data_IF_324629575401
#
_entry.id   IF_324629575401
#
_cell.length_a   1.000
_cell.length_b   1.000
_cell.length_c   1.000
_cell.angle_alpha   90.00
_cell.angle_beta   90.00
_cell.angle_gamma   90.00
#
_symmetry.space_group_name_H-M   'P 1'
#
loop_
_entity.id
_entity.type
_entity.pdbx_description
1 polymer ?
#
# COMPACT_ATOMS: atom_id res chain seq x y z
N UNK A 1 -6.02 -4.15 13.78
CA UNK A 1 -6.45 -3.97 15.08
C UNK A 1 -7.39 -2.92 14.36
N UNK A 2 -8.68 -2.68 15.17
CA UNK A 2 -9.70 -1.74 14.33
C UNK A 2 -9.26 -0.32 15.45
N UNK A 3 -9.33 0.56 15.08
CA UNK A 3 -9.04 2.00 15.64
C UNK A 3 -10.09 2.47 15.94
N UNK A 4 -10.90 2.68 17.21
CA UNK A 4 -11.80 3.81 17.75
C UNK A 4 -11.54 4.94 16.69
N UNK A 5 -12.57 5.69 16.12
CA UNK A 5 -12.49 6.89 15.55
C UNK A 5 -13.26 7.85 15.88
N UNK A 6 -12.76 8.92 16.32
CA UNK A 6 -13.68 9.92 17.07
C UNK A 6 -15.05 10.34 16.38
N UNK A 7 -15.98 10.51 17.60
CA UNK A 7 -17.65 10.87 16.75
C UNK A 7 -17.50 11.60 15.25
N UNK A 8 -17.07 12.48 15.53
CA UNK A 8 -16.69 13.33 14.17
C UNK A 8 -16.95 12.67 13.16
N UNK A 9 -16.08 11.61 12.88
CA UNK A 9 -15.90 10.83 11.26
C UNK A 9 -17.29 9.58 11.34
N UNK A 10 -18.36 9.55 11.84
CA UNK A 10 -19.02 8.86 12.03
C UNK A 10 -20.15 9.98 11.78
N UNK A 11 -20.31 11.08 12.10
CA UNK A 11 -21.43 11.84 11.98
C UNK A 11 -20.99 12.41 10.53
N UNK A 12 -19.98 12.80 9.88
CA UNK A 12 -19.68 12.97 8.26
C UNK A 12 -19.83 11.90 7.43
N UNK A 13 -20.06 10.58 7.94
CA UNK A 13 -20.22 9.17 7.34
C UNK A 13 -22.00 9.49 7.82
N UNK A 14 -22.73 9.71 8.38
CA UNK A 14 -24.36 10.18 8.39
C UNK A 14 -24.52 10.95 7.60
N UNK A 15 -23.96 11.92 7.58
CA UNK A 15 -24.40 13.27 6.45
C UNK A 15 -23.79 13.16 4.70
N UNK A 16 -23.08 12.70 5.28
CA UNK A 16 -22.22 11.91 3.42
C UNK A 16 -23.62 10.55 2.46
N UNK A 17 -24.14 10.10 3.93
CA UNK A 17 -25.22 8.76 3.30
C UNK A 17 -26.15 8.80 4.31
N UNK A 18 -27.16 8.68 4.20
CA UNK A 18 -28.66 8.44 4.71
C UNK A 18 -28.20 7.02 5.11
N UNK A 19 -27.70 6.50 5.75
CA UNK A 19 -27.34 5.34 6.51
C UNK A 19 -27.80 4.80 8.08
N UNK A 20 -28.22 3.95 8.84
CA UNK A 20 -27.79 3.49 10.02
C UNK A 20 -26.65 2.84 10.39
N UNK A 21 -26.45 3.10 11.49
CA UNK A 21 -24.75 2.71 11.65
C UNK A 21 -25.07 1.01 12.49
N UNK A 22 -26.47 0.98 13.50
CA UNK A 22 -26.49 0.08 14.21
C UNK A 22 -25.75 -0.13 15.43
N UNK A 23 -25.86 0.76 15.99
CA UNK A 23 -24.76 0.83 16.87
C UNK A 23 -25.92 0.19 18.56
N UNK A 24 -25.30 -0.20 19.10
CA UNK A 24 -25.18 -0.38 20.27
C UNK A 24 -26.01 0.96 21.48
N UNK A 25 -26.72 0.80 22.29
CA UNK A 25 -26.70 1.99 23.17
C UNK A 25 -25.53 2.63 24.16
N UNK A 26 -24.70 1.72 24.12
CA UNK A 26 -22.97 2.47 24.72
C UNK A 26 -22.76 2.69 24.00
N UNK A 27 -22.63 2.44 22.38
CA UNK A 27 -21.98 3.17 21.09
C UNK A 27 -22.56 4.34 21.39
N UNK A 28 -24.10 4.53 20.98
CA UNK A 28 -24.94 5.79 20.76
C UNK A 28 -24.71 6.67 21.85
N UNK A 29 -24.61 5.89 23.25
CA UNK A 29 -24.07 7.49 23.55
C UNK A 29 -22.73 7.79 24.06
N UNK A 30 -22.26 7.38 23.57
CA UNK A 30 -20.47 7.57 23.31
C UNK A 30 -20.46 8.41 22.14
N UNK A 31 -21.08 8.61 21.30
CA UNK A 31 -21.29 8.95 19.72
C UNK A 31 -22.06 10.42 20.56
N UNK A 32 -23.13 10.51 21.22
CA UNK A 32 -23.85 11.35 21.63
C UNK A 32 -23.01 12.56 22.22
N UNK A 33 -21.96 11.82 23.17
CA UNK A 33 -21.17 13.07 24.55
C UNK A 33 -19.68 12.99 23.10
N UNK A 34 -19.91 12.76 21.71
CA UNK A 34 -18.41 13.16 21.37
C UNK A 34 -17.40 12.24 21.88
N UNK A 35 -17.48 10.87 21.87
CA UNK A 35 -16.66 9.96 22.45
C UNK A 35 -16.10 9.27 21.25
N UNK A 36 -15.07 8.88 21.11
CA UNK A 36 -14.45 7.50 20.20
C UNK A 36 -15.54 5.99 20.16
N UNK A 37 -15.74 5.71 19.10
CA UNK A 37 -16.79 4.33 19.00
C UNK A 37 -15.65 3.82 18.15
N UNK A 38 -16.03 2.32 18.32
CA UNK A 38 -15.02 1.20 17.39
C UNK A 38 -16.46 0.32 17.50
N UNK A 39 -16.21 0.41 15.41
CA UNK A 39 -17.20 -0.58 15.24
C UNK A 39 -17.05 -2.02 14.97
N UNK A 40 -18.00 -2.55 15.09
CA UNK A 40 -17.90 -4.42 15.34
C UNK A 40 -17.55 -4.87 13.54
N UNK A 41 -17.24 -5.96 13.11
CA UNK A 41 -17.44 -6.14 12.16
C UNK A 41 -18.93 -6.36 11.30
N UNK A 42 -19.65 -6.68 12.10
CA UNK A 42 -21.13 -6.87 11.87
C UNK A 42 -21.81 -5.86 11.56
N UNK A 43 -21.16 -4.39 12.10
CA UNK A 43 -21.81 -3.18 12.16
C UNK A 43 -20.92 -2.41 10.88
N UNK A 44 -20.18 -2.83 10.49
CA UNK A 44 -19.19 -2.45 9.34
C UNK A 44 -20.22 -3.23 7.98
N UNK A 45 -20.32 -4.97 7.94
CA UNK A 45 -20.86 -5.26 7.09
C UNK A 45 -22.63 -4.89 6.85
N UNK A 46 -23.12 -4.74 8.08
CA UNK A 46 -24.73 -3.82 7.85
C UNK A 46 -24.55 -2.36 7.32
N UNK A 47 -23.81 -1.55 7.21
CA UNK A 47 -23.37 -0.73 6.53
C UNK A 47 -22.98 -0.26 5.24
N UNK A 48 -22.25 -1.80 4.60
CA UNK A 48 -22.08 -1.99 3.87
C UNK A 48 -23.02 -2.75 2.76
N UNK A 49 -23.70 -3.49 3.02
CA UNK A 49 -25.35 -3.61 2.94
C UNK A 49 -26.34 -2.64 2.49
N UNK A 50 -26.33 -1.54 3.40
CA UNK A 50 -27.31 -0.36 2.89
C UNK A 50 -26.53 0.14 1.57
N UNK A 51 -24.84 0.65 1.82
CA UNK A 51 -24.54 0.85 0.89
C UNK A 51 -24.85 0.37 -0.62
N UNK A 52 -24.40 -1.12 -0.68
CA UNK A 52 -24.37 -1.48 -1.63
C UNK A 52 -25.76 -2.35 -2.44
N UNK A 53 -26.79 -1.56 -1.87
CA UNK A 53 -27.88 -2.10 -1.89
C UNK A 53 -28.43 -1.21 -3.83
N UNK A 54 -28.32 -0.22 -3.55
CA UNK A 54 -28.24 1.33 -4.54
C UNK A 54 -27.38 0.58 -6.01
N UNK A 55 -26.20 -0.05 -5.88
CA UNK A 55 -25.04 0.65 -7.10
C UNK A 55 -24.74 -1.11 -7.31
N UNK A 56 -24.72 -2.04 -6.57
CA UNK A 56 -24.12 -3.49 -6.39
C UNK A 56 -23.04 -3.18 -5.56
N UNK A 57 -22.07 -4.16 -5.69
CA UNK A 57 -20.85 -4.11 -4.57
C UNK A 57 -19.33 -4.00 -5.38
N UNK A 58 -19.55 -3.99 -6.72
CA UNK A 58 -18.72 -3.59 -7.81
C UNK A 58 -18.71 -2.27 -7.88
N UNK A 59 -20.23 -1.82 -8.21
CA UNK A 59 -19.87 -0.40 -8.72
C UNK A 59 -19.39 0.26 -7.34
N UNK A 60 -19.65 0.40 -6.19
CA UNK A 60 -19.50 1.07 -4.42
C UNK A 60 -18.02 0.56 -4.82
N UNK A 61 -16.88 -0.66 -5.33
CA UNK A 61 -16.03 -0.39 -4.92
C UNK A 61 -14.94 0.34 -6.07
N UNK A 62 -15.55 0.37 -7.32
CA UNK A 62 -14.75 1.06 -8.13
C UNK A 62 -15.31 2.78 -8.03
N UNK A 63 -16.26 3.01 -7.38
CA UNK A 63 -16.85 5.10 -6.82
C UNK A 63 -16.13 5.09 -6.11
N UNK A 64 -15.95 4.16 -4.95
CA UNK A 64 -15.08 4.36 -3.97
C UNK A 64 -13.71 4.31 -3.62
N UNK A 65 -13.05 3.76 -4.72
CA UNK A 65 -11.62 3.25 -4.33
C UNK A 65 -10.47 4.37 -4.43
N UNK A 66 -11.11 5.94 -4.79
CA UNK A 66 -10.50 6.74 -4.93
C UNK A 66 -10.16 7.45 -2.80
N UNK A 67 -10.97 6.54 -2.03
CA UNK A 67 -10.59 6.63 -0.71
C UNK A 67 -9.49 6.59 -0.33
N UNK A 68 -8.48 5.62 -0.90
CA UNK A 68 -7.34 4.84 -0.80
C UNK A 68 -6.19 5.95 -1.33
N UNK A 69 -6.49 7.30 -1.81
CA UNK A 69 -5.95 8.22 -2.25
C UNK A 69 -5.73 8.92 -1.03
N UNK A 70 -4.69 9.47 -0.52
CA UNK A 70 -3.10 9.44 -1.60
C UNK A 70 -2.53 7.91 -1.38
N UNK A 71 -1.87 6.96 -2.13
CA UNK A 71 -1.37 5.68 -1.51
C UNK A 71 -0.06 5.67 -1.07
N UNK A 72 0.03 4.87 -0.01
CA UNK A 72 1.21 4.27 0.20
C UNK A 72 1.15 2.72 -0.60
N UNK A 73 2.12 2.56 -0.97
CA UNK A 73 2.69 1.78 -2.08
C UNK A 73 3.92 0.71 -1.75
N UNK A 74 3.71 0.02 -1.82
CA UNK A 74 5.46 -0.98 -1.88
C UNK A 74 5.41 -2.33 -2.56
N UNK A 75 6.21 -2.46 -3.72
CA UNK A 75 5.90 -3.37 -4.14
C UNK A 75 7.54 -3.93 -4.42
N UNK A 76 7.41 -5.75 -3.97
CA UNK A 76 8.08 -6.60 -3.34
C UNK A 76 8.22 -7.45 -4.60
N UNK A 77 9.33 -8.05 -4.97
CA UNK A 77 9.31 -8.72 -6.40
C UNK A 77 10.21 -10.04 -5.10
N UNK A 78 10.13 -11.19 -5.70
CA UNK A 78 10.27 -12.70 -4.86
C UNK A 78 10.63 -13.86 -5.78
N UNK A 79 12.30 -13.57 -6.11
CA UNK A 79 12.97 -14.88 -6.81
C UNK A 79 13.94 -15.23 -5.60
N UNK A 80 15.14 -16.04 -6.47
CA UNK A 80 16.20 -16.40 -5.87
C UNK A 80 17.46 -15.76 -6.38
N UNK A 81 17.18 -15.10 -7.95
CA UNK A 81 18.10 -14.20 -7.91
C UNK A 81 18.25 -12.82 -7.21
N UNK A 82 16.91 -12.36 -7.10
CA UNK A 82 16.94 -10.93 -6.14
C UNK A 82 17.20 -11.35 -4.96
N UNK A 83 17.38 -12.79 -4.55
CA UNK A 83 17.24 -12.80 -2.91
C UNK A 83 18.73 -13.07 -2.43
N UNK A 84 19.43 -13.96 -3.64
CA UNK A 84 20.98 -14.13 -3.93
C UNK A 84 21.62 -12.65 -4.18
N UNK A 85 21.31 -11.67 -4.17
CA UNK A 85 21.77 -10.44 -4.35
C UNK A 85 21.62 -9.21 -2.92
N UNK A 86 20.46 -9.75 -2.47
CA UNK A 86 20.23 -9.22 -1.75
C UNK A 86 20.77 -9.95 -0.20
N UNK A 87 21.36 -11.07 -0.24
CA UNK A 87 21.80 -11.55 1.29
C UNK A 87 23.74 -10.97 0.81
N UNK A 88 24.04 -9.83 0.14
CA UNK A 88 24.85 -9.37 0.14
C UNK A 88 25.22 -8.29 1.04
N UNK A 89 23.87 -7.80 1.57
CA UNK A 89 23.69 -6.39 2.03
C UNK A 89 24.53 -6.63 3.84
N UNK A 90 24.37 -5.60 4.36
CA UNK A 90 25.40 -5.60 5.72
C UNK A 90 24.34 -6.06 6.68
N UNK A 91 23.24 -5.36 6.53
CA UNK A 91 21.91 -5.07 7.54
C UNK A 91 21.11 -6.22 7.08
N UNK A 92 20.37 -7.29 7.93
CA UNK A 92 19.21 -7.77 7.39
C UNK A 92 19.60 -8.90 6.26
N UNK A 93 20.34 -9.50 6.19
CA UNK A 93 20.31 -10.17 4.69
C UNK A 93 19.47 -11.34 4.27
N UNK A 94 18.93 -11.63 5.10
CA UNK A 94 17.41 -12.26 5.25
C UNK A 94 16.10 -11.51 4.89
N UNK A 95 16.54 -10.52 4.99
CA UNK A 95 15.30 -9.38 4.35
C UNK A 95 14.86 -8.84 3.41
N UNK A 96 13.75 -9.11 2.19
CA UNK A 96 13.72 -8.67 1.02
C UNK A 96 13.08 -7.28 1.22
N UNK A 97 14.45 -6.71 0.08
CA UNK A 97 14.37 -4.77 -0.38
C UNK A 97 12.57 -4.17 -1.01
N UNK A 98 12.08 -3.54 -0.97
CA UNK A 98 10.61 -3.30 -1.78
C UNK A 98 11.76 -2.93 -2.85
N UNK A 99 11.50 -3.51 -3.83
CA UNK A 99 11.59 -3.29 -5.89
C UNK A 99 11.14 -1.79 -6.12
N UNK A 100 10.08 -1.62 -5.65
CA UNK A 100 9.44 0.29 -5.76
C UNK A 100 8.65 0.65 -4.84
N UNK A 101 8.49 1.84 -4.35
CA UNK A 101 7.41 2.64 -3.19
C UNK A 101 7.18 3.52 -3.65
N UNK A 102 5.78 3.87 -3.25
CA UNK A 102 5.21 5.63 -2.76
C UNK A 102 4.50 5.87 -1.62
N UNK A 103 5.25 6.97 -1.27
CA UNK A 103 6.03 7.37 -1.38
C UNK A 103 7.39 7.22 -1.97
N UNK A 104 8.33 7.83 -2.37
CA UNK A 104 9.88 7.66 -2.50
C UNK A 104 10.24 7.59 -1.61
N UNK A 105 11.58 6.05 -0.93
CA UNK A 105 12.03 6.06 0.32
C UNK A 105 13.37 6.42 -0.28
N UNK A 106 14.31 7.25 0.26
CA UNK A 106 15.82 6.86 -0.02
C UNK A 106 16.70 7.04 0.63
N UNK A 107 18.52 6.72 0.86
CA UNK A 107 19.48 6.65 1.50
C UNK A 107 19.64 8.14 1.59
N UNK A 108 19.91 8.53 2.40
CA UNK A 108 20.82 10.14 2.66
C UNK A 108 21.37 9.94 3.83
N UNK A 109 22.82 10.40 3.74
CA UNK A 109 24.29 10.23 4.73
C UNK A 109 23.46 11.02 5.43
N UNK A 110 22.82 12.59 5.00
CA UNK A 110 22.50 14.39 5.93
C UNK A 110 21.55 13.54 7.17
N UNK A 111 20.98 12.41 6.67
CA UNK A 111 19.71 12.28 7.48
C UNK A 111 19.90 11.12 8.54
N UNK A 112 21.30 10.43 8.87
CA UNK A 112 21.93 9.67 9.73
C UNK A 112 21.87 10.30 10.66
N UNK A 113 21.40 9.72 11.71
CA UNK A 113 20.87 10.17 13.36
C UNK A 113 20.96 8.91 14.30
N UNK A 114 20.65 9.73 15.67
CA UNK A 114 20.60 8.21 16.44
C UNK A 114 19.39 7.18 16.38
N UNK A 115 18.25 8.44 15.99
CA UNK A 115 16.62 7.80 15.41
C UNK A 115 16.77 7.35 14.57
N UNK A 116 17.43 7.29 13.23
CA UNK A 116 17.51 7.04 12.01
C UNK A 116 18.68 6.65 11.90
N UNK A 117 19.29 5.38 12.23
CA UNK A 117 20.65 4.90 11.63
C UNK A 117 20.72 4.61 10.48
N UNK A 118 19.60 4.24 9.91
CA UNK A 118 20.06 3.78 8.20
C UNK A 118 19.85 4.84 7.49
N UNK A 119 19.97 6.05 7.93
CA UNK A 119 19.78 7.30 7.38
C UNK A 119 18.48 7.45 5.87
N UNK A 120 17.11 6.73 6.42
CA UNK A 120 16.24 6.54 5.27
C UNK A 120 15.54 7.93 5.33
N UNK A 121 15.15 8.39 4.17
CA UNK A 121 14.75 9.82 4.24
C UNK A 121 13.35 9.21 3.75
N UNK A 122 12.07 9.87 3.57
CA UNK A 122 11.08 9.55 3.09
C UNK A 122 10.29 10.68 2.53
N UNK A 123 10.50 10.80 1.03
CA UNK A 123 9.90 12.09 0.51
C UNK A 123 8.21 12.20 0.66
N UNK A 124 7.84 13.85 0.41
CA UNK A 124 6.31 13.60 1.01
C UNK A 124 5.82 12.98 -0.31
N UNK A 125 4.42 12.32 -0.16
CA UNK A 125 3.29 11.80 -1.16
C UNK A 125 3.41 12.97 -2.06
N UNK A 126 3.31 13.02 -3.75
CA UNK A 126 2.97 13.53 -4.06
C UNK A 126 1.47 12.76 -5.44
N UNK A 127 1.31 13.64 -5.98
CA UNK A 127 -0.25 13.36 -6.58
C UNK A 127 -0.33 11.83 -7.00
N UNK A 128 -0.81 11.19 -6.66
CA UNK A 128 -0.93 9.55 -7.21
C UNK A 128 -2.47 9.50 -7.88
N UNK A 129 -2.42 8.25 -8.76
CA UNK A 129 -3.96 7.43 -9.18
C UNK A 129 -3.76 6.32 -8.51
N UNK A 130 -4.94 5.89 -8.62
CA UNK A 130 -5.41 4.94 -8.19
C UNK A 130 -6.63 4.26 -8.54
N UNK A 131 -6.62 3.77 -9.91
CA UNK A 131 -8.00 3.47 -10.65
C UNK A 131 -8.10 2.24 -9.99
N UNK A 132 -9.12 1.20 -10.14
CA UNK A 132 -9.86 -0.02 -9.95
C UNK A 132 -10.94 -0.46 -10.79
N UNK A 133 -10.72 -1.07 -11.42
CA UNK A 133 -12.05 -2.13 -12.56
C UNK A 133 -11.93 -3.25 -12.11
N UNK A 134 -13.68 -3.48 -12.20
CA UNK A 134 -14.19 -4.70 -11.71
C UNK A 134 -14.31 -5.32 -12.95
N UNK A 135 -14.55 -5.15 -14.28
CA UNK A 135 -15.16 -5.52 -15.36
C UNK A 135 -14.67 -6.82 -15.62
N UNK A 136 -14.78 -7.19 -16.82
CA UNK A 136 -14.12 -8.93 -17.23
C UNK A 136 -12.87 -9.04 -17.18
N UNK A 137 -12.03 -8.12 -16.94
CA UNK A 137 -10.79 -8.29 -16.37
C UNK A 137 -10.09 -7.41 -15.26
N UNK A 138 -10.73 -8.05 -13.79
CA UNK A 138 -10.53 -7.27 -13.06
C UNK A 138 -9.07 -6.82 -12.75
N UNK A 139 -8.35 -5.69 -12.66
CA UNK A 139 -7.22 -4.61 -12.56
C UNK A 139 -7.29 -3.70 -11.54
N UNK A 140 -6.25 -3.17 -11.08
CA UNK A 140 -5.57 -1.63 -10.79
C UNK A 140 -4.58 -1.07 -11.80
N UNK A 141 -4.74 -0.31 -11.98
CA UNK A 141 -4.18 0.42 -12.52
C UNK A 141 -3.45 2.29 -11.16
N UNK A 142 -2.36 1.67 -11.05
CA UNK A 142 -1.15 3.01 -10.23
C UNK A 142 -0.27 3.67 -10.71
N UNK A 143 -0.77 5.18 -10.76
CA UNK A 143 0.54 6.29 -11.11
C UNK A 143 0.94 6.65 -9.82
N UNK A 144 2.12 7.23 -9.77
CA UNK A 144 2.76 8.07 -8.70
C UNK A 144 4.39 8.56 -8.96
N UNK A 145 4.73 9.07 -7.87
CA UNK A 145 6.03 9.78 -7.97
C UNK A 145 6.60 8.56 -6.78
N UNK A 146 7.68 7.55 -7.42
CA UNK A 146 8.26 6.74 -6.92
C UNK A 146 10.07 6.42 -7.58
N UNK A 147 10.45 5.46 -6.82
CA UNK A 147 11.93 5.11 -6.30
C UNK A 147 12.15 3.99 -7.27
N UNK A 148 13.17 4.14 -8.12
CA UNK A 148 13.60 2.65 -8.60
C UNK A 148 14.16 1.47 -7.84
N UNK A 149 13.89 0.53 -8.18
CA UNK A 149 14.56 -0.46 -7.26
C UNK A 149 15.02 -1.65 -8.30
N UNK A 150 14.02 -1.75 -9.28
CA UNK A 150 13.69 -2.52 -10.03
C UNK A 150 14.92 -2.67 -11.17
N UNK A 151 15.60 -1.50 -11.80
CA UNK A 151 16.12 -1.26 -12.71
C UNK A 151 17.49 -1.35 -12.83
N UNK A 152 17.90 -0.88 -11.38
CA UNK A 152 19.17 -1.74 -11.02
C UNK A 152 19.47 -2.76 -10.84
N UNK A 153 18.60 -3.51 -10.14
CA UNK A 153 18.91 -5.22 -9.94
C UNK A 153 19.00 -5.74 -11.00
N UNK A 154 17.55 -5.73 -12.05
CA UNK A 154 18.02 -6.68 -13.30
C UNK A 154 18.97 -6.50 -14.11
N UNK A 155 19.13 -4.76 -14.51
CA UNK A 155 20.49 -4.55 -15.60
C UNK A 155 21.80 -4.89 -14.65
N UNK A 156 21.58 -5.10 -13.75
CA UNK A 156 23.16 -5.42 -12.87
C UNK A 156 24.31 -6.50 -13.47
N UNK A 157 23.72 -7.27 -14.48
CA UNK A 157 24.24 -8.66 -14.97
C UNK A 157 24.53 -8.17 -16.57
N UNK A 158 23.50 -7.37 -17.29
CA UNK A 158 24.50 -7.23 -18.84
C UNK A 158 25.26 -5.90 -19.26
N UNK A 159 25.19 -4.77 -18.17
CA UNK A 159 25.82 -3.75 -18.84
C UNK A 159 26.97 -2.84 -17.85
N UNK A 160 27.25 -3.74 -16.80
CA UNK A 160 28.07 -3.01 -15.66
C UNK A 160 29.69 -4.21 -16.43
N UNK A 161 29.77 -3.43 -17.37
CA UNK A 161 31.36 -3.08 -17.57
C UNK A 161 32.10 -3.26 -16.18
N UNK A 162 33.67 -3.52 -16.19
CA UNK A 162 34.19 -3.12 -14.68
C UNK A 162 34.60 -1.91 -15.08
N UNK A 163 34.00 -0.89 -14.21
CA UNK A 163 34.96 0.41 -14.03
C UNK A 163 34.42 0.63 -12.51
N UNK A 164 35.61 0.66 -11.33
CA UNK A 164 35.38 0.80 -9.92
C UNK A 164 34.20 0.55 -9.39
N UNK A 165 34.11 -0.30 -8.89
CA UNK A 165 33.43 -0.61 -7.51
C UNK A 165 34.34 -0.05 -6.62
N UNK A 166 33.89 0.84 -5.68
CA UNK A 166 34.28 1.28 -4.33
C UNK A 166 34.47 -0.22 -3.41
N UNK A 167 35.36 -0.16 -3.15
CA UNK A 167 35.40 -1.53 -2.38
C UNK A 167 34.62 -1.05 -0.69
N UNK A 168 33.94 0.03 -0.45
CA UNK A 168 33.65 0.94 0.55
C UNK A 168 31.45 0.74 0.35
N UNK A 169 31.36 0.37 -0.91
CA UNK A 169 29.63 0.59 -0.95
C UNK A 169 29.29 -1.08 -0.56
N UNK A 170 28.98 -0.62 1.09
CA UNK A 170 27.74 -1.41 1.64
C UNK A 170 26.42 -1.11 0.20
N UNK A 171 25.52 -2.19 0.38
CA UNK A 171 24.90 -2.26 -1.17
C UNK A 171 23.04 -1.40 -0.40
N UNK A 172 23.78 0.01 -0.42
CA UNK A 172 22.60 1.03 -0.49
C UNK A 172 21.45 1.20 -1.13
N UNK A 173 20.42 1.09 -1.51
CA UNK A 173 19.67 1.11 -2.21
C UNK A 173 19.61 2.87 -2.97
N UNK A 174 20.07 3.51 -4.36
CA UNK A 174 19.99 4.19 -5.16
C UNK A 174 18.42 4.16 -5.30
N UNK A 175 17.60 4.80 -4.88
CA UNK A 175 16.10 5.51 -5.26
C UNK A 175 16.17 6.54 -5.88
N UNK A 176 16.13 6.37 -7.47
CA UNK A 176 15.88 7.77 -8.10
C UNK A 176 14.32 7.81 -8.02
N UNK A 177 13.77 9.30 -7.94
CA UNK A 177 12.38 9.85 -8.41
C UNK A 177 12.52 9.73 -9.81
N UNK A 178 11.44 8.93 -10.09
CA UNK A 178 10.80 8.33 -11.32
C UNK A 178 9.16 8.49 -11.33
N UNK A 179 8.34 8.56 -12.36
CA UNK A 179 7.26 8.22 -12.48
C UNK A 179 7.21 7.01 -12.55
N UNK A 180 5.72 6.00 -11.87
CA UNK A 180 5.40 4.90 -11.94
C UNK A 180 4.10 4.78 -12.80
N UNK A 181 4.26 3.90 -12.99
CA UNK A 181 2.90 3.01 -13.93
C UNK A 181 2.47 2.08 -13.85
N UNK A 182 1.60 1.30 -12.97
CA UNK A 182 1.96 -0.25 -12.36
C UNK A 182 0.42 -0.29 -12.97
N UNK A 183 0.40 -1.36 -14.03
CA UNK A 183 -0.77 -2.14 -13.89
C UNK A 183 -1.21 -3.50 -13.61
N UNK A 184 -1.42 -3.98 -12.52
CA UNK A 184 -1.45 -5.14 -11.69
C UNK A 184 -3.33 -6.22 -12.46
N UNK A 185 -3.26 -6.83 -12.81
CA UNK A 185 -4.09 -7.69 -13.57
C UNK A 185 -4.45 -8.69 -12.51
N UNK A 186 -5.85 -8.66 -11.94
CA UNK A 186 -5.99 -9.55 -10.24
C UNK A 186 -6.14 -11.02 -11.09
N UNK A 187 -6.07 -11.37 -12.25
CA UNK A 187 -5.89 -12.73 -12.33
C UNK A 187 -4.86 -13.61 -11.39
N UNK A 188 -5.93 -14.71 -10.83
CA UNK A 188 -5.05 -15.54 -9.67
C UNK A 188 -4.31 -14.72 -8.23
N UNK A 189 -4.90 -13.49 -7.96
CA UNK A 189 -4.62 -12.62 -7.29
C UNK A 189 -4.89 -13.05 -5.94
N UNK A 190 -4.33 -13.11 -4.80
CA UNK A 190 -4.54 -13.49 -3.41
C UNK A 190 -4.52 -12.18 -2.81
N UNK A 191 -5.69 -11.74 -2.14
CA UNK A 191 -5.80 -10.20 -1.41
C UNK A 191 -5.74 -10.75 -0.19
N UNK A 192 -5.33 -10.04 0.56
CA UNK A 192 -5.04 -10.10 1.98
C UNK A 192 -5.55 -8.56 2.67
N UNK A 193 -6.68 -8.44 3.53
CA UNK A 193 -7.19 -7.35 4.21
C UNK A 193 -6.01 -7.26 5.52
N UNK A 194 -5.67 -5.90 5.84
CA UNK A 194 -4.95 -5.48 6.80
C UNK A 194 -3.56 -6.73 7.13
N UNK A 195 -3.06 -6.40 6.16
CA UNK A 195 -2.24 -7.66 6.00
C UNK A 195 -0.96 -7.53 7.35
N UNK A 196 -0.63 -8.51 7.82
CA UNK A 196 0.44 -8.85 8.90
C UNK A 196 1.87 -8.38 8.33
N UNK A 197 2.20 -7.79 8.99
CA UNK A 197 3.75 -7.33 8.74
C UNK A 197 4.74 -8.60 8.60
N UNK A 198 5.31 -9.20 7.58
CA UNK A 198 5.86 -9.89 7.22
C UNK A 198 7.64 -9.82 7.83
N UNK A 199 7.94 -11.15 8.02
CA UNK A 199 9.22 -10.65 8.88
C UNK A 199 10.76 -10.94 7.92
N UNK A 200 10.57 -11.35 6.92
CA UNK A 200 11.24 -11.35 5.22
C UNK A 200 10.99 -10.26 4.68
N UNK A 201 10.97 -9.76 4.72
CA UNK A 201 10.38 -8.18 4.22
C UNK A 201 10.54 -7.39 4.94
N UNK A 202 11.89 -6.33 4.25
CA UNK A 202 12.91 -4.73 4.60
C UNK A 202 11.32 -3.50 4.52
N UNK A 203 10.84 -3.24 5.57
CA UNK A 203 10.08 -1.79 5.75
C UNK A 203 10.82 -0.27 5.77
N UNK A 204 12.51 -0.33 5.88
CA UNK A 204 13.41 0.57 6.12
C UNK A 204 13.40 1.15 4.67
N UNK A 205 12.90 0.84 3.56
CA UNK A 205 12.69 1.82 2.44
C UNK A 205 11.25 1.81 2.05
N UNK A 206 10.27 1.45 2.83
CA UNK A 206 9.30 1.86 2.06
C UNK A 206 8.44 2.00 3.54
N UNK A 207 6.85 2.44 3.11
CA UNK A 207 6.19 2.91 4.20
C UNK A 207 5.88 2.01 5.58
N UNK A 208 6.11 2.48 6.62
CA UNK A 208 5.91 1.53 7.76
C UNK A 208 5.10 0.47 8.22
N UNK A 209 5.40 -1.31 8.19
CA UNK A 209 4.20 -2.01 7.99
C UNK A 209 3.05 -1.67 8.43
N UNK A 210 2.95 -0.92 9.68
CA UNK A 210 1.22 -0.50 10.62
C UNK A 210 0.33 0.00 9.56
N UNK A 211 1.32 1.18 8.71
CA UNK A 211 0.38 1.60 7.23
C UNK A 211 -0.46 0.61 6.32
N UNK A 212 0.21 -0.48 6.56
CA UNK A 212 -0.91 -1.32 5.80
C UNK A 212 -1.46 -2.30 5.97
N UNK A 213 -1.05 -2.61 7.79
CA UNK A 213 -1.59 -3.70 8.34
C UNK A 213 -2.77 -3.01 9.02
N UNK A 214 -3.00 -1.28 9.51
CA UNK A 214 -4.36 -0.32 9.82
C UNK A 214 -5.51 0.17 8.48
N UNK A 215 -4.69 0.26 7.27
CA UNK A 215 -5.45 1.13 6.53
C UNK A 215 -4.88 0.61 5.05
N UNK A 216 -4.98 -0.68 4.76
CA UNK A 216 -3.89 -1.20 3.65
C UNK A 216 -3.96 -2.63 3.14
N UNK A 217 -4.03 -3.22 2.34
CA UNK A 217 -4.12 -4.74 1.98
C UNK A 217 -3.07 -5.05 0.96
N UNK A 218 -2.54 -6.54 1.19
CA UNK A 218 -1.78 -7.08 0.04
C UNK A 218 -2.06 -7.44 -1.06
N UNK A 219 -1.37 -7.57 -2.23
CA UNK A 219 -1.99 -8.13 -3.34
C UNK A 219 -0.66 -9.29 -3.37
N UNK A 220 -1.26 -10.92 -3.62
CA UNK A 220 0.35 -11.98 -4.26
C UNK A 220 -0.13 -12.23 -5.30
N UNK A 221 0.77 -12.43 -6.21
CA UNK A 221 0.03 -13.12 -7.38
C UNK A 221 1.42 -13.20 -8.26
N UNK A 222 1.07 -13.86 -9.73
CA UNK A 222 2.37 -13.99 -10.55
C UNK A 222 2.33 -13.08 -11.61
N UNK A 223 3.73 -12.83 -11.49
CA UNK A 223 4.52 -11.66 -12.24
C UNK A 223 3.84 -11.39 -13.61
N UNK A 224 3.33 -12.50 -14.68
CA UNK A 224 2.66 -12.36 -15.65
C UNK A 224 1.79 -11.26 -15.75
N UNK A 225 1.25 -11.05 -14.29
CA UNK A 225 0.17 -10.97 -14.34
C UNK A 225 0.51 -9.05 -14.21
N UNK A 226 1.20 -8.33 -13.66
CA UNK A 226 1.97 -7.17 -13.67
C UNK A 226 2.79 -6.71 -15.01
N UNK A 227 2.36 -5.48 -14.87
CA UNK A 227 3.57 -4.79 -15.82
C UNK A 227 3.85 -3.43 -14.69
N UNK A 228 5.06 -3.05 -15.14
CA UNK A 228 5.85 -1.84 -14.37
C UNK A 228 6.40 -1.07 -15.44
N UNK A 229 6.32 0.14 -14.91
CA UNK A 229 7.01 0.99 -16.12
C UNK A 229 7.29 2.22 -15.24
N UNK A 230 8.75 2.66 -15.56
CA UNK A 230 9.36 3.53 -15.04
C UNK A 230 9.76 4.80 -15.85
N UNK A 231 9.49 5.54 -15.42
CA UNK A 231 10.03 6.85 -15.93
C UNK A 231 10.03 6.65 -17.34
N UNK A 232 11.03 7.23 -18.05
CA UNK A 232 10.93 6.72 -20.00
C UNK A 232 10.76 5.53 -20.51
N UNK A 233 11.15 4.77 -19.75
CA UNK A 233 11.61 3.18 -20.19
C UNK A 233 10.25 2.77 -20.72
N UNK A 234 10.66 1.38 -21.48
CA UNK A 234 9.08 0.39 -21.69
C UNK A 234 9.04 0.08 -20.52
N UNK A 235 7.45 -0.28 -20.49
CA UNK A 235 7.03 -1.02 -19.29
C UNK A 235 7.64 -2.97 -19.21
N UNK A 236 8.20 -3.19 -18.37
CA UNK A 236 9.24 -4.33 -18.07
C UNK A 236 8.48 -5.48 -17.46
N UNK A 237 8.46 -7.00 -17.86
CA UNK A 237 8.01 -7.93 -17.21
C UNK A 237 8.90 -7.91 -15.85
N UNK A 238 8.56 -8.57 -14.59
CA UNK A 238 9.15 -8.73 -14.02
C UNK A 238 9.30 -10.43 -14.35
N UNK A 239 10.38 -10.66 -13.26
CA UNK A 239 10.32 -12.54 -12.79
C UNK A 239 10.54 -12.96 -11.78
N UNK A 240 9.64 -13.62 -11.09
CA UNK A 240 9.79 -14.56 -9.95
C UNK A 240 7.52 -14.24 -9.03
N UNK A 241 7.65 -13.89 -8.09
CA UNK A 241 6.41 -14.08 -7.72
C UNK A 241 5.85 -12.26 -7.16
N UNK A 242 5.03 -11.70 -6.95
CA UNK A 242 4.95 -10.36 -6.78
C UNK A 242 4.61 -10.18 -5.66
N UNK A 243 4.62 -9.25 -4.88
CA UNK A 243 4.16 -9.32 -3.39
C UNK A 243 3.68 -7.02 -3.24
N UNK A 244 2.16 -6.99 -3.81
CA UNK A 244 2.07 -5.60 -3.33
C UNK A 244 1.57 -5.51 -1.74
N UNK A 245 1.66 -4.05 -1.47
CA UNK A 245 1.15 -3.28 -0.45
C UNK A 245 0.78 -2.23 -0.25
N UNK A 246 -0.19 -2.25 -0.91
CA UNK A 246 -1.08 -0.88 -0.86
C UNK A 246 -2.21 -0.27 0.43
N UNK A 247 -1.97 0.57 0.66
CA UNK A 247 -2.66 1.32 1.52
C UNK A 247 -2.51 2.82 1.12
N UNK A 248 -3.00 3.36 2.99
CA UNK A 248 -3.39 5.02 2.94
C UNK A 248 -2.84 5.15 4.36
N UNK A 249 -1.99 6.11 4.42
CA UNK A 249 -1.52 6.86 5.75
C UNK A 249 -2.53 8.31 6.04
N UNK A 250 -2.98 7.75 7.17
CA UNK A 250 -3.78 8.13 7.96
C UNK A 250 -3.17 8.66 9.55
N UNK A 251 -3.24 10.39 9.05
CA UNK A 251 -2.26 10.92 10.12
C UNK A 251 -3.05 11.76 11.65
N UNK A 252 -3.82 12.40 10.94
CA UNK A 252 -4.83 13.44 11.33
C UNK A 252 -6.23 13.62 11.27
N UNK A 253 -7.11 14.24 12.08
CA UNK A 253 -8.02 14.27 12.89
C UNK A 253 -9.37 14.02 11.49
N UNK A 254 -9.46 15.23 10.28
CA UNK A 254 -9.95 14.77 9.00
C UNK A 254 -9.91 13.43 7.69
N UNK A 255 -8.69 13.19 8.43
CA UNK A 255 -7.49 11.95 7.59
C UNK A 255 -8.43 10.70 9.07
N UNK A 256 -8.98 10.83 9.78
CA UNK A 256 -10.04 9.39 10.39
C UNK A 256 -11.17 9.42 9.62
N UNK A 257 -11.88 10.45 9.41
CA UNK A 257 -13.25 10.18 8.48
C UNK A 257 -12.53 9.14 7.47
N UNK A 258 -11.50 9.94 6.50
CA UNK A 258 -11.11 9.08 5.37
C UNK A 258 -10.55 7.72 5.40
N UNK A 259 -9.99 7.50 6.81
CA UNK A 259 -9.17 6.18 6.81
C UNK A 259 -10.73 5.15 8.13
N UNK A 260 -11.77 5.39 8.18
CA UNK A 260 -13.20 5.22 8.31
C UNK A 260 -13.89 4.88 6.90
N UNK A 261 -14.03 5.57 5.84
CA UNK A 261 -14.17 4.85 4.80
C UNK A 261 -13.35 4.00 3.79
N UNK A 262 -11.75 4.01 4.31
CA UNK A 262 -10.67 3.07 3.66
C UNK A 262 -11.44 1.75 4.04
N UNK A 263 -11.73 1.54 5.82
CA UNK A 263 -12.04 0.37 6.55
C UNK A 263 -13.01 -0.22 5.91
N UNK A 264 -14.23 0.65 5.71
CA UNK A 264 -15.36 0.43 4.21
C UNK A 264 -15.05 -0.14 3.46
N UNK A 265 -14.14 0.45 2.59
CA UNK A 265 -13.89 -0.32 1.40
C UNK A 265 -13.32 -1.54 1.42
N UNK A 266 -12.55 -1.31 2.08
CA UNK A 266 -11.41 -3.00 2.17
C UNK A 266 -12.39 -3.96 3.18
N UNK A 267 -12.91 -3.46 3.57
CA UNK A 267 -13.72 -4.77 4.16
C UNK A 267 -15.20 -5.17 3.10
N UNK A 268 -15.50 -3.85 2.41
CA UNK A 268 -16.34 -4.44 0.68
C UNK A 268 -15.27 -4.89 -0.45
N UNK A 269 -13.98 -4.86 -0.55
CA UNK A 269 -13.26 -5.62 -0.77
C UNK A 269 -13.33 -7.13 -0.59
N UNK A 270 -12.57 -7.23 0.67
CA UNK A 270 -12.65 -8.66 1.17
C UNK A 270 -13.76 -9.81 0.66
N UNK A 271 -15.41 -8.64 1.08
CA UNK A 271 -16.65 -9.75 0.74
C UNK A 271 -16.80 -10.24 -0.75
N UNK A 272 -16.00 -9.16 -1.86
CA UNK A 272 -16.25 -9.35 -3.09
C UNK A 272 -14.90 -10.57 -3.14
N UNK A 273 -14.14 -10.56 -2.84
CA UNK A 273 -13.39 -11.28 -2.82
C UNK A 273 -12.65 -12.68 -2.40
N UNK A 274 -13.73 -13.07 -1.21
CA UNK A 274 -14.23 -14.32 -0.42
C UNK A 274 -13.62 -13.72 1.05
#
# INVERSE_FOLDING_TARGET
>A
MKIAKPAKAYRNLLDEFELDLGLTSNQTSALDNNQPILLTEEQLDFIIDQLVVLDGIDDFLVKFSQSILPISLSLYVINDRLWKMMERKSNDPEKMLAMSTIPICTWDKKSEKTSNVKAVKRWTVHSSVFNFSLNEIPSIKIKGEGGDFSGFIEQSQLSARKFGMPESRKIIPNYIFEKLDIEIMLKQATVEIHPTPRDDLDYDYSDHARVFYEHGFAISLPVENVSLKVGKRKPTKMFGDVYFLIGRRVSDDDDLYQGLKVDIWLRTLQRRMG
#
